data_IF_976433054628
#
_entry.id   IF_976433054628
#
_cell.length_a   1.000
_cell.length_b   1.000
_cell.length_c   1.000
_cell.angle_alpha   90.00
_cell.angle_beta   90.00
_cell.angle_gamma   90.00
#
_symmetry.space_group_name_H-M   'P 1'
#
loop_
_entity.id
_entity.type
_entity.pdbx_description
1 polymer ?
#
# COMPACT_ATOMS: atom_id res chain seq x y z
N UNK A 1 -1.28 -12.04 -53.51
CA UNK A 1 -0.42 -11.09 -52.71
C UNK A 1 -0.99 -11.34 -51.24
N UNK A 2 0.23 -12.50 -50.97
CA UNK A 2 -0.35 -13.02 -49.29
C UNK A 2 -0.04 -11.63 -48.35
N UNK A 3 -1.02 -10.88 -47.43
CA UNK A 3 -0.28 -10.12 -46.79
C UNK A 3 -0.27 -11.26 -45.25
N UNK A 4 1.20 -10.99 -45.09
CA UNK A 4 1.88 -11.06 -43.53
C UNK A 4 1.25 -10.55 -42.54
N UNK A 5 0.54 -11.65 -41.77
CA UNK A 5 0.46 -11.35 -40.00
C UNK A 5 1.14 -10.94 -39.54
N UNK A 6 1.11 -9.61 -39.47
CA UNK A 6 2.23 -8.98 -37.99
C UNK A 6 2.07 -9.49 -37.01
N UNK A 7 3.16 -10.30 -36.20
CA UNK A 7 2.80 -10.98 -35.34
C UNK A 7 3.18 -9.54 -34.31
N UNK A 8 2.59 -9.29 -33.64
CA UNK A 8 2.97 -8.22 -32.18
C UNK A 8 2.72 -8.32 -30.88
N UNK A 9 3.51 -8.17 -30.05
CA UNK A 9 3.60 -8.67 -29.00
C UNK A 9 2.53 -7.92 -28.29
N UNK A 10 1.62 -8.77 -26.79
CA UNK A 10 0.42 -7.84 -26.01
C UNK A 10 1.42 -7.72 -24.63
N UNK A 11 1.36 -6.61 -23.87
CA UNK A 11 1.27 -5.97 -22.99
C UNK A 11 0.24 -5.94 -22.17
N UNK A 12 0.12 -6.40 -21.00
CA UNK A 12 -0.92 -6.19 -20.17
C UNK A 12 -0.51 -5.23 -18.43
N UNK A 13 -0.58 -4.13 -18.41
CA UNK A 13 -0.43 -3.85 -17.26
C UNK A 13 -1.37 -3.53 -16.62
N UNK A 14 -1.22 -3.90 -15.64
CA UNK A 14 -1.77 -3.70 -14.17
C UNK A 14 -1.94 -2.92 -13.36
N UNK A 15 -2.64 -1.97 -12.69
CA UNK A 15 -2.76 -0.84 -11.96
C UNK A 15 -3.38 -1.05 -10.36
N UNK A 16 -2.91 -1.31 -9.38
CA UNK A 16 -3.44 -1.33 -8.24
C UNK A 16 -3.99 -0.40 -7.18
N UNK A 17 -5.30 0.24 -7.45
CA UNK A 17 -5.51 1.18 -6.65
C UNK A 17 -5.63 1.00 -4.88
N UNK A 18 -4.69 2.36 -4.63
CA UNK A 18 -4.21 2.00 -2.98
C UNK A 18 -3.79 0.66 -2.28
N UNK A 19 -3.27 -0.30 -3.21
CA UNK A 19 -3.05 -1.14 -2.63
C UNK A 19 -2.16 -1.19 -1.13
N UNK A 20 -1.82 -0.11 -0.44
CA UNK A 20 -0.99 -0.48 0.60
C UNK A 20 -2.32 -0.50 1.70
N UNK A 21 -3.37 0.17 1.52
CA UNK A 21 -4.65 0.35 2.30
C UNK A 21 -5.72 -0.94 1.90
N UNK A 22 -5.50 -1.28 1.03
CA UNK A 22 -6.01 -2.65 0.54
C UNK A 22 -5.75 -3.93 1.34
N UNK A 23 -4.23 -4.01 1.79
CA UNK A 23 -3.45 -5.27 2.44
C UNK A 23 -4.54 -5.94 3.17
N UNK A 24 -4.32 -7.29 2.98
CA UNK A 24 -5.04 -8.41 4.39
C UNK A 24 -4.07 -8.56 5.21
N UNK A 25 -4.17 -8.84 6.24
CA UNK A 25 -3.58 -9.06 7.56
C UNK A 25 -2.55 -10.66 7.06
N UNK A 26 -1.87 -10.55 7.01
CA UNK A 26 -0.75 -11.72 6.66
C UNK A 26 -0.66 -12.71 7.76
N UNK A 27 -1.56 -13.78 7.46
CA UNK A 27 -1.49 -14.93 8.64
C UNK A 27 -0.21 -15.91 9.08
N UNK A 28 0.85 -15.65 8.06
CA UNK A 28 1.86 -16.52 8.57
C UNK A 28 2.70 -16.16 9.09
N UNK A 29 3.11 -15.36 9.68
CA UNK A 29 3.78 -14.58 10.72
C UNK A 29 3.19 -14.96 12.27
N UNK A 30 4.70 -15.27 13.07
CA UNK A 30 4.02 -15.61 14.12
C UNK A 30 3.45 -14.53 15.02
N UNK A 31 2.31 -15.08 16.05
CA UNK A 31 1.05 -14.05 16.26
C UNK A 31 2.53 -13.00 17.06
N UNK A 32 3.41 -12.99 17.38
CA UNK A 32 3.81 -12.06 18.86
C UNK A 32 4.36 -10.84 17.54
N UNK A 33 4.93 -11.39 16.10
CA UNK A 33 5.65 -10.08 15.31
C UNK A 33 4.07 -9.55 14.62
N UNK A 34 3.17 -10.06 14.47
CA UNK A 34 2.03 -9.12 14.53
C UNK A 34 1.35 -8.56 14.93
N UNK A 35 1.48 -8.61 16.59
CA UNK A 35 1.02 -8.02 17.60
C UNK A 35 1.98 -6.71 17.80
N UNK A 36 3.46 -6.95 17.83
CA UNK A 36 4.30 -6.10 17.58
C UNK A 36 3.77 -4.78 16.71
N UNK A 37 3.90 -5.38 15.35
CA UNK A 37 3.88 -4.21 14.37
C UNK A 37 2.25 -3.66 14.67
N UNK A 38 1.38 -4.25 14.25
CA UNK A 38 0.12 -3.76 14.52
C UNK A 38 0.01 -2.76 15.99
N UNK A 39 0.69 -3.03 16.97
CA UNK A 39 0.55 -2.31 18.23
C UNK A 39 1.47 -0.80 17.98
N UNK A 40 2.34 -0.77 17.12
CA UNK A 40 3.15 0.20 16.23
C UNK A 40 2.46 1.17 15.55
N UNK A 41 1.68 0.48 14.63
CA UNK A 41 1.39 0.86 13.64
C UNK A 41 -0.29 1.78 14.45
N UNK A 42 -0.83 1.46 15.53
CA UNK A 42 -1.29 2.08 16.00
C UNK A 42 -1.69 2.95 17.09
N UNK A 43 -0.18 2.76 17.93
CA UNK A 43 -0.04 3.66 18.97
C UNK A 43 0.46 5.20 18.46
N UNK A 44 1.54 5.10 17.04
CA UNK A 44 2.16 6.06 16.57
C UNK A 44 1.13 6.65 16.04
N UNK A 45 1.15 8.09 16.45
CA UNK A 45 0.67 9.40 16.14
C UNK A 45 1.25 9.82 14.97
N UNK A 46 0.70 10.60 13.41
CA UNK A 46 1.01 10.26 12.42
C UNK A 46 0.96 12.36 12.20
N UNK A 47 1.71 12.41 11.31
CA UNK A 47 1.69 14.25 11.45
C UNK A 47 2.18 14.28 9.61
N UNK A 48 1.59 15.06 8.91
CA UNK A 48 2.28 15.61 7.37
C UNK A 48 3.35 16.51 7.43
N UNK A 49 4.22 16.42 6.48
CA UNK A 49 4.67 17.66 6.51
C UNK A 49 4.31 18.17 5.16
N UNK A 50 3.78 19.14 5.00
CA UNK A 50 3.01 19.65 3.95
C UNK A 50 3.65 21.09 3.72
N UNK A 51 4.42 21.32 2.44
CA UNK A 51 4.94 22.77 1.95
C UNK A 51 5.65 23.12 3.47
N UNK A 52 6.91 22.41 4.24
CA UNK A 52 7.57 22.71 5.35
C UNK A 52 7.09 23.18 6.54
N UNK A 53 5.39 22.92 6.08
CA UNK A 53 4.65 22.81 7.42
C UNK A 53 3.86 21.41 7.91
N UNK A 54 4.26 21.64 9.57
CA UNK A 54 3.71 20.39 9.71
C UNK A 54 2.30 20.28 10.72
N UNK A 55 1.49 19.88 9.61
CA UNK A 55 0.24 19.35 10.42
C UNK A 55 -0.11 18.90 11.54
N UNK A 56 -1.28 19.10 12.18
CA UNK A 56 -1.46 18.62 13.57
C UNK A 56 -1.28 16.86 13.44
N UNK A 57 -0.63 16.46 14.77
CA UNK A 57 -0.30 15.02 14.67
C UNK A 57 -2.02 14.47 14.71
N UNK A 58 -2.22 13.05 14.04
CA UNK A 58 -3.28 12.56 14.37
C UNK A 58 -3.30 10.83 14.53
N UNK A 59 -3.73 10.24 15.03
CA UNK A 59 -3.70 8.83 15.18
C UNK A 59 -4.36 8.47 14.42
N UNK A 60 -3.56 7.35 13.25
CA UNK A 60 -4.47 6.74 12.62
C UNK A 60 -5.46 5.85 12.75
N UNK A 61 -6.61 6.20 12.60
CA UNK A 61 -8.05 5.45 13.00
C UNK A 61 -8.44 4.84 11.71
N UNK A 62 -7.58 4.65 10.93
CA UNK A 62 -7.38 3.50 10.01
C UNK A 62 -6.29 3.36 9.34
N UNK A 63 -5.82 1.96 9.08
CA UNK A 63 -4.50 1.78 8.84
C UNK A 63 -3.56 2.45 7.46
N UNK A 64 -2.01 2.08 7.75
CA UNK A 64 -0.94 3.16 7.20
C UNK A 64 -1.54 4.10 6.14
N UNK A 65 -1.81 4.92 6.08
CA UNK A 65 -2.58 5.80 5.04
C UNK A 65 -1.57 6.66 4.63
#
# INVERSE_FOLDING_TARGET
MNKSRKKGDVIFKLDLEKAYAKTSRMSNFTKIIISLIIHDISVTSISLLWNDNKTQSFYPQRRLR
#
